data_IF_582855697657
#
_entry.id   IF_582855697657
#
_cell.length_a   1.000
_cell.length_b   1.000
_cell.length_c   1.000
_cell.angle_alpha   90.00
_cell.angle_beta   90.00
_cell.angle_gamma   90.00
#
_symmetry.space_group_name_H-M   'P 1'
#
loop_
_entity.id
_entity.type
_entity.pdbx_description
1 polymer ?
#
# COMPACT_ATOMS: atom_id res chain seq x y z
N UNK A 1 1.06 -8.10 32.49
CA UNK A 1 1.44 -6.18 32.53
C UNK A 1 2.03 -6.74 30.90
N UNK A 2 1.57 -6.32 29.61
CA UNK A 2 2.13 -6.50 28.64
C UNK A 2 2.79 -5.65 28.30
N UNK A 3 4.24 -5.64 28.03
CA UNK A 3 5.15 -4.84 28.01
C UNK A 3 4.85 -3.58 26.15
N UNK A 4 5.10 -2.46 26.83
CA UNK A 4 4.75 -1.53 25.32
C UNK A 4 4.78 -2.20 23.82
N UNK A 5 3.78 -2.66 23.42
CA UNK A 5 4.13 -2.93 21.79
C UNK A 5 4.58 -1.79 20.95
N UNK A 6 5.93 -1.99 20.81
CA UNK A 6 6.43 -1.55 19.82
C UNK A 6 5.35 -1.36 18.37
N UNK A 7 4.76 -0.26 17.55
CA UNK A 7 3.94 -0.54 16.96
C UNK A 7 4.81 -0.77 15.47
N UNK A 8 3.72 -1.94 14.84
CA UNK A 8 4.22 -2.14 13.42
C UNK A 8 3.83 -1.80 12.80
N UNK A 9 3.67 -1.17 11.78
CA UNK A 9 3.40 -0.48 10.50
C UNK A 9 3.96 -0.50 9.36
N UNK A 10 3.80 -1.25 8.08
CA UNK A 10 4.26 -1.17 7.00
C UNK A 10 3.97 -0.03 5.78
N UNK A 11 4.59 1.12 5.35
CA UNK A 11 3.37 1.66 4.18
C UNK A 11 4.42 0.98 2.44
N UNK A 12 3.42 1.21 1.79
CA UNK A 12 3.73 0.48 0.48
C UNK A 12 3.50 2.66 -0.27
N UNK A 13 3.65 2.97 -0.79
CA UNK A 13 3.24 4.50 -1.98
C UNK A 13 3.74 4.36 -2.75
N UNK A 14 2.64 4.68 -3.89
CA UNK A 14 3.40 5.40 -5.51
C UNK A 14 2.95 6.43 -5.54
N UNK A 15 3.93 7.66 -5.35
CA UNK A 15 4.16 8.89 -4.77
C UNK A 15 5.15 9.42 -6.13
N UNK A 16 4.16 10.78 -6.55
CA UNK A 16 5.02 11.84 -7.13
C UNK A 16 5.51 12.98 -6.51
N UNK A 17 6.90 12.93 -6.14
CA UNK A 17 7.26 13.78 -5.62
C UNK A 17 7.91 14.98 -6.79
N UNK A 18 8.09 16.29 -6.30
CA UNK A 18 7.68 16.93 -4.39
C UNK A 18 6.81 17.33 -4.87
N UNK A 19 5.62 16.89 -5.56
CA UNK A 19 4.54 17.88 -5.08
C UNK A 19 3.68 16.40 -4.11
N UNK A 20 4.11 15.50 -3.45
CA UNK A 20 3.72 14.69 -2.49
C UNK A 20 1.96 14.17 -2.98
N UNK A 21 2.18 14.21 -4.24
CA UNK A 21 0.61 13.06 -4.54
C UNK A 21 0.61 11.72 -4.78
N UNK A 22 0.20 10.93 -4.33
CA UNK A 22 -0.06 9.69 -4.14
C UNK A 22 -1.46 8.91 -4.34
N UNK A 23 -1.20 8.42 -5.50
CA UNK A 23 -1.77 7.82 -6.18
C UNK A 23 -2.32 6.67 -5.58
N UNK A 24 -1.26 5.96 -5.24
CA UNK A 24 -1.64 5.04 -3.67
C UNK A 24 -0.78 4.90 -2.93
N UNK A 25 -1.57 5.10 -1.37
CA UNK A 25 -0.69 4.67 0.01
C UNK A 25 -1.75 3.53 0.45
N UNK A 26 -0.86 2.83 0.61
CA UNK A 26 -1.10 1.60 1.50
C UNK A 26 -0.48 1.59 3.06
N UNK A 27 -1.26 1.38 3.86
CA UNK A 27 -0.78 1.07 4.72
C UNK A 27 -1.03 -0.10 6.18
N UNK A 28 -0.24 -1.05 6.24
CA UNK A 28 -0.52 -2.27 7.26
C UNK A 28 -0.16 -2.42 8.72
N UNK A 29 -1.15 -2.39 9.09
CA UNK A 29 -0.95 -2.69 10.85
C UNK A 29 -0.92 -4.01 11.18
N UNK A 30 0.07 -4.50 11.89
CA UNK A 30 0.17 -5.12 12.80
C UNK A 30 0.09 -5.13 14.46
N UNK A 31 -1.35 -5.12 14.45
CA UNK A 31 -1.55 -5.31 16.05
C UNK A 31 -1.96 -3.78 16.50
N UNK A 32 -1.86 -2.82 16.02
CA UNK A 32 -1.71 -1.33 16.15
C UNK A 32 -3.50 -1.31 17.01
N UNK A 33 -3.44 -0.73 18.74
CA UNK A 33 -5.06 -0.78 18.71
C UNK A 33 -5.39 -1.84 19.37
N UNK A 34 -5.32 -2.79 19.02
CA UNK A 34 -5.53 -4.57 18.78
C UNK A 34 -6.42 -4.34 17.06
N UNK A 35 -5.93 -3.65 16.43
CA UNK A 35 -6.48 -3.39 15.28
C UNK A 35 -5.29 -4.17 14.16
N UNK A 36 -5.94 -5.35 13.37
CA UNK A 36 -5.08 -6.11 12.47
C UNK A 36 -5.45 -5.85 10.95
N UNK A 37 -5.05 -3.97 10.48
CA UNK A 37 -6.19 -3.45 9.23
C UNK A 37 -5.09 -3.28 8.28
N UNK A 38 -5.63 -2.94 6.85
CA UNK A 38 -5.04 -2.44 5.71
C UNK A 38 -6.15 -1.13 5.31
N UNK A 39 -5.28 -0.20 5.33
CA UNK A 39 -5.48 1.37 5.00
C UNK A 39 -5.16 1.74 3.44
N UNK A 40 -5.88 2.30 2.71
CA UNK A 40 -5.61 2.46 1.32
C UNK A 40 -6.19 3.93 1.21
N UNK A 41 -5.18 5.00 0.85
CA UNK A 41 -5.46 6.28 0.48
C UNK A 41 -4.66 7.07 -0.54
N UNK A 42 -5.81 7.94 -0.90
CA UNK A 42 -4.81 9.02 -2.10
C UNK A 42 -4.84 10.40 -1.67
N UNK A 43 -3.47 10.55 -1.79
CA UNK A 43 -3.30 12.26 -1.31
C UNK A 43 -2.76 13.63 -2.49
N UNK A 44 -3.21 14.64 -2.24
CA UNK A 44 -2.82 15.43 -3.24
C UNK A 44 -2.09 16.40 -2.22
N UNK A 45 -1.19 17.02 -2.80
CA UNK A 45 -0.05 17.84 -2.10
C UNK A 45 -0.35 17.88 -0.81
N UNK A 46 -0.30 16.53 -0.02
CA UNK A 46 -0.27 16.13 1.56
C UNK A 46 -1.65 16.41 1.71
N UNK A 47 -3.00 16.38 1.01
CA UNK A 47 -3.90 16.24 1.61
C UNK A 47 -4.96 15.31 0.88
N UNK A 48 -5.10 14.80 2.43
CA UNK A 48 -5.98 12.80 2.04
C UNK A 48 -6.78 13.57 1.38
N UNK A 49 -7.36 13.02 -0.20
CA UNK A 49 -8.37 12.88 -1.10
C UNK A 49 -9.39 11.74 -0.72
N UNK A 50 -9.18 10.98 -0.89
CA UNK A 50 -9.93 9.42 -0.40
C UNK A 50 -8.86 8.14 0.36
N UNK A 51 -10.06 8.02 1.72
CA UNK A 51 -9.34 6.80 2.39
C UNK A 51 -10.78 5.68 2.35
N UNK A 52 -10.41 4.29 2.11
CA UNK A 52 -10.35 3.06 2.11
C UNK A 52 -9.81 2.74 3.70
N UNK A 53 -10.54 2.71 4.83
CA UNK A 53 -9.55 2.56 6.13
C UNK A 53 -10.10 0.96 6.51
N UNK A 54 -9.80 0.25 7.25
CA UNK A 54 -10.18 -0.70 8.17
C UNK A 54 -10.46 -2.32 7.22
N UNK A 55 -9.33 -2.57 6.38
CA UNK A 55 -9.77 -3.69 5.21
C UNK A 55 -8.79 -4.74 6.06
N UNK A 56 -9.11 -5.90 6.30
CA UNK A 56 -8.74 -7.10 6.46
C UNK A 56 -6.77 -6.82 6.75
N UNK A 57 -6.29 -6.62 7.43
CA UNK A 57 -4.27 -7.42 7.26
C UNK A 57 -4.73 -8.72 7.46
N UNK A 58 -4.55 -9.48 6.80
CA UNK A 58 -4.39 -10.81 6.60
C UNK A 58 -3.16 -11.86 7.48
N UNK A 59 -2.14 -10.51 7.69
CA UNK A 59 -0.67 -11.35 8.21
C UNK A 59 -0.49 -10.78 9.94
N UNK A 60 -0.26 -11.78 10.11
CA UNK A 60 0.78 -11.95 11.64
C UNK A 60 1.47 -10.58 11.80
N UNK A 61 2.02 -10.55 12.74
CA UNK A 61 2.46 -9.54 13.38
C UNK A 61 4.56 -10.61 13.52
N UNK A 62 5.42 -10.01 12.79
CA UNK A 62 6.58 -10.95 12.61
C UNK A 62 6.37 -11.94 10.94
N UNK A 63 5.93 -12.06 10.50
CA UNK A 63 5.22 -13.35 9.63
C UNK A 63 6.16 -12.66 8.34
N UNK A 64 6.43 -13.14 7.35
CA UNK A 64 6.27 -13.42 6.32
C UNK A 64 5.39 -13.20 5.34
N UNK A 65 5.69 -12.03 4.54
CA UNK A 65 4.20 -11.85 4.31
C UNK A 65 4.83 -11.16 2.38
N UNK A 66 3.61 -11.60 1.15
CA UNK A 66 3.51 -10.78 0.18
C UNK A 66 2.74 -9.73 -0.40
N UNK A 67 3.15 -9.09 -0.92
CA UNK A 67 1.76 -7.89 -1.39
C UNK A 67 2.16 -7.84 -2.63
N UNK A 68 0.67 -8.25 -3.48
CA UNK A 68 1.03 -7.88 -5.48
C UNK A 68 0.03 -6.96 -5.36
N UNK A 69 0.74 -6.24 -6.57
CA UNK A 69 -0.14 -4.94 -7.00
C UNK A 69 -0.24 -5.12 -8.44
N UNK A 70 -1.75 -5.03 -8.95
CA UNK A 70 -1.87 -4.68 -10.47
C UNK A 70 -2.56 -3.56 -10.58
N UNK A 71 -2.64 -2.89 -12.08
CA UNK A 71 -3.10 -1.76 -12.31
C UNK A 71 -3.63 -1.37 -13.23
N UNK A 72 -5.23 -1.13 -13.75
CA UNK A 72 -5.41 -0.50 -15.07
C UNK A 72 -5.34 0.82 -14.94
N UNK A 73 -5.51 1.65 -16.06
CA UNK A 73 -6.28 2.98 -16.27
C UNK A 73 -6.54 3.52 -15.17
N UNK A 74 -7.80 2.51 -14.29
CA UNK A 74 -8.90 3.10 -13.35
C UNK A 74 -9.22 2.17 -12.22
N UNK A 75 -8.49 1.05 -12.01
CA UNK A 75 -8.83 0.32 -11.10
C UNK A 75 -7.07 -0.32 -11.00
N UNK A 76 -6.87 -0.22 -9.42
CA UNK A 76 -5.81 -1.10 -8.60
C UNK A 76 -6.41 -2.19 -7.74
N UNK A 77 -5.45 -3.29 -8.32
CA UNK A 77 -5.80 -4.71 -7.22
C UNK A 77 -4.83 -4.94 -6.45
N UNK A 78 -4.80 -5.27 -5.37
CA UNK A 78 -4.01 -5.64 -4.15
C UNK A 78 -4.44 -6.51 -4.00
N UNK A 79 -3.50 -8.05 -4.07
CA UNK A 79 -3.63 -9.39 -3.97
C UNK A 79 -2.32 -9.79 -2.53
N UNK A 80 -2.78 -10.15 -1.28
CA UNK A 80 -2.46 -9.98 -0.10
C UNK A 80 -2.47 -12.27 0.16
N UNK A 81 -1.63 -12.54 -0.42
CA UNK A 81 -1.63 -14.09 -0.35
C UNK A 81 -3.20 -14.52 -0.74
N UNK A 82 -3.92 -15.62 -0.02
CA UNK A 82 -5.26 -16.19 -0.52
C UNK A 82 -6.20 -15.63 -0.10
N UNK A 83 -6.40 -14.21 0.05
CA UNK A 83 -7.43 -13.13 0.65
C UNK A 83 -8.00 -13.25 -0.67
N UNK A 84 -9.42 -12.52 -0.61
CA UNK A 84 -9.95 -11.48 -1.40
C UNK A 84 -9.36 -10.21 -1.93
N UNK A 85 -8.93 -9.97 -2.95
CA UNK A 85 -8.36 -9.27 -3.75
C UNK A 85 -9.13 -7.98 -3.29
N UNK A 86 -8.06 -7.20 -2.50
CA UNK A 86 -8.75 -5.12 -2.61
C UNK A 86 -9.05 -4.55 -3.93
N UNK A 87 -9.82 -4.15 -4.42
CA UNK A 87 -10.21 -3.35 -5.82
C UNK A 87 -10.28 -2.20 -5.08
N UNK A 88 -9.76 -1.07 -5.75
CA UNK A 88 -9.70 0.70 -5.07
C UNK A 88 -9.57 0.82 -6.67
N UNK A 89 -10.53 1.88 -6.88
CA UNK A 89 -10.58 2.41 -8.07
C UNK A 89 -9.81 3.82 -7.64
N UNK A 90 -9.15 4.39 -8.52
CA UNK A 90 -7.82 5.11 -8.91
C UNK A 90 -8.50 6.43 -9.21
N UNK A 91 -8.05 7.32 -8.54
CA UNK A 91 -8.65 8.85 -8.31
C UNK A 91 -7.90 9.38 -9.51
N UNK A 92 -8.66 10.10 -10.38
CA UNK A 92 -8.73 10.77 -11.94
C UNK A 92 -7.38 11.49 -11.66
N UNK A 93 -7.62 12.40 -10.73
CA UNK A 93 -6.84 13.53 -9.93
C UNK A 93 -5.45 13.89 -9.59
N UNK A 94 -4.96 12.30 -8.95
CA UNK A 94 -3.65 11.92 -9.28
C UNK A 94 -3.70 10.46 -9.73
N UNK A 95 -3.11 10.08 -11.24
CA UNK A 95 -3.45 9.23 -11.57
C UNK A 95 -2.08 8.19 -11.16
N UNK A 96 -2.01 7.01 -11.41
CA UNK A 96 -0.75 6.29 -11.17
C UNK A 96 -0.01 6.21 -12.54
N UNK A 97 0.02 6.71 -13.34
CA UNK A 97 0.53 6.59 -14.45
C UNK A 97 1.28 8.24 -14.33
N UNK A 98 1.55 8.78 -13.69
CA UNK A 98 2.27 10.56 -13.33
C UNK A 98 2.98 10.41 -12.07
N UNK A 99 2.96 9.29 -11.03
CA UNK A 99 3.55 8.87 -10.07
C UNK A 99 5.31 8.86 -10.68
N UNK A 100 5.97 9.40 -9.32
CA UNK A 100 7.76 9.24 -10.04
C UNK A 100 8.74 8.48 -8.81
N UNK A 101 7.99 7.81 -7.91
CA UNK A 101 8.57 7.15 -6.57
C UNK A 101 7.83 5.82 -6.22
N UNK A 102 8.41 5.10 -6.50
CA UNK A 102 7.55 4.01 -5.37
C UNK A 102 8.39 3.93 -4.19
N UNK A 103 7.65 3.86 -3.14
CA UNK A 103 8.91 4.14 -1.15
C UNK A 103 8.01 3.27 -0.51
N UNK A 104 8.88 2.37 0.09
CA UNK A 104 8.19 1.78 1.52
C UNK A 104 9.24 2.50 2.57
N UNK A 105 7.91 2.48 3.40
CA UNK A 105 8.12 3.01 4.94
C UNK A 105 8.04 4.87 4.56
N UNK A 106 7.53 5.32 3.76
CA UNK A 106 7.37 7.43 3.58
C UNK A 106 6.97 8.14 5.10
N UNK A 107 6.59 7.44 5.82
CA UNK A 107 6.90 8.33 7.34
C UNK A 107 7.62 7.38 7.81
N UNK A 108 8.59 8.76 7.98
CA UNK A 108 10.01 8.38 9.16
C UNK A 108 9.87 8.00 10.22
N UNK A 109 8.52 7.42 10.94
CA UNK A 109 8.65 6.75 11.76
C UNK A 109 8.94 5.45 12.47
N UNK A 110 9.34 6.03 13.78
CA UNK A 110 10.57 5.07 14.31
C UNK A 110 10.01 3.57 14.21
N UNK A 111 8.84 3.41 14.37
CA UNK A 111 7.75 2.23 14.55
C UNK A 111 7.28 1.68 13.33
N UNK A 112 7.87 2.26 11.91
CA UNK A 112 7.64 1.45 11.06
C UNK A 112 8.99 0.63 10.14
N UNK A 113 8.70 -0.39 10.37
CA UNK A 113 9.87 -1.63 9.86
C UNK A 113 9.37 -2.68 9.19
N UNK A 114 10.26 -2.66 8.20
CA UNK A 114 10.00 -4.11 7.24
C UNK A 114 11.53 -4.54 6.58
N UNK A 115 11.64 -6.02 7.00
CA UNK A 115 12.82 -6.77 6.13
C UNK A 115 12.72 -6.96 4.59
N UNK A 116 13.24 -6.31 3.83
CA UNK A 116 12.60 -6.77 2.53
C UNK A 116 13.61 -7.33 1.84
N UNK A 117 13.35 -8.96 1.22
CA UNK A 117 13.68 -10.33 0.70
C UNK A 117 13.27 -9.48 -0.49
N UNK A 118 12.84 -9.43 -1.50
CA UNK A 118 12.44 -9.15 -2.84
C UNK A 118 11.82 -7.66 -2.89
N UNK A 119 11.96 -7.39 -4.53
CA UNK A 119 10.94 -6.17 -4.77
C UNK A 119 11.05 -6.71 -6.13
N UNK A 120 10.42 -6.67 -7.29
CA UNK A 120 9.91 -6.86 -8.42
C UNK A 120 8.94 -5.70 -9.26
N UNK A 121 8.85 -5.74 -10.31
CA UNK A 121 7.86 -5.16 -11.08
C UNK A 121 7.87 -6.24 -12.77
N UNK A 122 6.80 -6.42 -13.17
CA UNK A 122 6.59 -7.17 -14.66
C UNK A 122 5.56 -6.18 -15.29
N UNK A 123 6.07 -5.39 -16.76
CA UNK A 123 5.36 -5.10 -17.31
C UNK A 123 5.39 -5.27 -18.53
N UNK A 124 4.26 -6.16 -19.00
CA UNK A 124 3.95 -6.37 -20.24
C UNK A 124 2.12 -6.62 -20.27
N UNK A 125 1.75 -5.52 -21.17
CA UNK A 125 0.15 -5.50 -21.59
C UNK A 125 0.33 -6.46 -22.95
N UNK A 126 0.51 -7.68 -22.48
CA UNK A 126 0.43 -8.62 -23.80
C UNK A 126 -0.98 -8.36 -24.32
N UNK A 127 -0.62 -8.17 -25.57
CA UNK A 127 -1.63 -8.41 -26.54
C UNK A 127 -1.97 -9.78 -27.40
N UNK A 128 -2.59 -10.07 -26.24
CA UNK A 128 -2.75 -11.36 -27.28
C UNK A 128 -3.77 -11.10 -28.17
N UNK A 129 -3.55 -11.35 -29.34
CA UNK A 129 -4.08 -11.14 -31.00
C UNK A 129 -5.35 -12.44 -30.74
N UNK A 130 -6.97 -11.63 -30.62
CA UNK A 130 -7.74 -13.09 -30.88
C UNK A 130 -7.87 -13.56 -32.40
#
# INVERSE_FOLDING_TARGET
MAEGGKRRAVTISFVKLPEKDFALHIRLYFGYKSLNTTDISVWKKDNLVRPVDNQMNPYGCEEDFEIRINASDTVAFIYMNDYPVIQYTLEPTVPLWDITSFIINYSEEDYMQVTLYYIGWTGICEYVPL
#
